data_IF_457562617095
#
_entry.id   IF_457562617095
#
_cell.length_a   1.000
_cell.length_b   1.000
_cell.length_c   1.000
_cell.angle_alpha   90.00
_cell.angle_beta   90.00
_cell.angle_gamma   90.00
#
_symmetry.space_group_name_H-M   'P 1'
#
loop_
_entity.id
_entity.type
_entity.pdbx_description
1 polymer ?
#
# COMPACT_ATOMS: atom_id res chain seq x y z
N UNK A 1 7.25 -3.21 -13.27
CA UNK A 1 6.81 -4.22 -13.41
C UNK A 1 5.87 -4.03 -11.53
N UNK A 2 4.38 -4.45 -11.65
CA UNK A 2 3.93 -3.92 -10.58
C UNK A 2 3.94 -4.71 -9.46
N UNK A 3 4.10 -6.14 -9.67
CA UNK A 3 4.77 -6.61 -8.42
C UNK A 3 5.56 -6.41 -7.67
N UNK A 4 6.87 -6.02 -8.41
CA UNK A 4 7.75 -4.84 -7.53
C UNK A 4 7.56 -3.72 -6.69
N UNK A 5 6.75 -3.34 -7.10
CA UNK A 5 5.68 -2.21 -6.27
C UNK A 5 4.93 -2.35 -5.17
N UNK A 6 4.22 -3.64 -5.46
CA UNK A 6 3.45 -3.89 -4.64
C UNK A 6 4.34 -4.46 -3.68
N UNK A 7 5.53 -5.67 -3.50
CA UNK A 7 6.40 -6.12 -2.73
C UNK A 7 7.30 -4.74 -2.04
N UNK A 8 7.73 -3.65 -2.53
CA UNK A 8 7.96 -2.97 -1.40
C UNK A 8 6.96 -1.93 -1.13
N UNK A 9 5.96 -1.95 -1.37
CA UNK A 9 4.90 -1.09 -0.18
C UNK A 9 4.64 -2.05 0.90
N UNK A 10 4.52 -3.72 0.91
CA UNK A 10 4.32 -4.27 1.35
C UNK A 10 5.46 -4.22 2.71
N UNK A 11 6.84 -4.41 2.30
CA UNK A 11 8.11 -4.28 3.29
C UNK A 11 7.96 -2.58 3.59
N UNK A 12 7.49 -1.55 3.17
CA UNK A 12 7.37 -0.48 3.92
C UNK A 12 6.25 -0.48 4.83
N UNK A 13 5.27 -1.08 4.94
CA UNK A 13 4.36 -1.69 5.92
C UNK A 13 4.42 -2.58 7.40
N UNK A 14 5.29 -3.33 6.69
CA UNK A 14 6.05 -4.47 7.75
C UNK A 14 7.37 -3.75 8.14
N UNK A 15 7.75 -2.82 7.78
CA UNK A 15 9.14 -2.02 8.21
C UNK A 15 9.11 -1.59 10.11
N UNK A 16 9.50 -2.03 11.33
CA UNK A 16 9.47 -1.65 12.54
C UNK A 16 8.28 -2.37 12.92
N UNK A 17 7.57 -3.55 12.55
CA UNK A 17 6.43 -3.99 12.85
C UNK A 17 7.17 -5.45 13.81
N UNK A 18 6.62 -5.65 14.88
CA UNK A 18 7.01 -6.68 15.86
C UNK A 18 6.75 -8.03 15.44
N UNK A 19 5.18 -7.89 14.15
CA UNK A 19 4.91 -9.39 14.00
C UNK A 19 4.44 -8.68 12.62
N UNK A 20 5.13 -8.61 11.25
CA UNK A 20 5.15 -8.53 10.19
C UNK A 20 4.13 -9.28 9.25
N UNK A 21 2.73 -8.76 8.63
CA UNK A 21 2.41 -9.13 7.96
C UNK A 21 2.73 -10.59 6.69
N UNK A 22 2.20 -11.52 6.66
CA UNK A 22 2.36 -12.80 5.78
C UNK A 22 1.74 -12.04 4.19
N UNK A 23 2.41 -12.71 3.63
CA UNK A 23 1.95 -12.31 1.84
C UNK A 23 0.42 -12.84 1.75
N UNK A 24 0.28 -14.01 2.31
CA UNK A 24 -1.41 -13.80 2.57
C UNK A 24 -2.37 -13.23 3.02
N UNK A 25 -1.87 -12.45 4.16
CA UNK A 25 -2.39 -11.52 4.40
C UNK A 25 -2.90 -9.98 3.77
N UNK A 26 -1.60 -9.98 3.20
CA UNK A 26 -0.89 -8.75 2.22
C UNK A 26 -2.03 -8.70 1.16
N UNK A 27 -2.20 -9.65 0.31
CA UNK A 27 -2.80 -10.64 -0.77
C UNK A 27 -4.30 -10.13 -0.72
N UNK A 28 -5.03 -10.38 0.34
CA UNK A 28 -6.28 -10.79 1.05
C UNK A 28 -6.54 -9.17 1.24
N UNK A 29 -6.13 -8.74 1.90
CA UNK A 29 -6.10 -7.47 2.81
C UNK A 29 -5.99 -6.42 2.51
N UNK A 30 -4.58 -6.02 1.42
CA UNK A 30 -4.36 -5.20 0.79
C UNK A 30 -4.60 -5.32 -0.57
N UNK A 31 -4.45 -6.35 -1.40
CA UNK A 31 -4.60 -6.58 -2.40
C UNK A 31 -6.05 -6.52 -3.77
N UNK A 32 -7.13 -6.65 -2.39
CA UNK A 32 -8.40 -7.17 -2.32
C UNK A 32 -8.29 -8.48 -3.59
N UNK A 33 -7.32 -9.61 -3.55
CA UNK A 33 -7.36 -11.25 -3.67
C UNK A 33 -7.57 -12.39 -2.99
N UNK A 34 -7.39 -13.35 -3.25
CA UNK A 34 -7.58 -14.12 -2.41
C UNK A 34 -6.37 -14.52 -1.56
N UNK A 35 -6.41 -15.13 -0.13
CA UNK A 35 -4.72 -15.30 0.25
C UNK A 35 -3.47 -15.85 -0.37
N UNK A 36 -3.78 -16.93 -1.56
CA UNK A 36 -3.00 -17.21 -2.35
C UNK A 36 -2.21 -16.60 -3.88
N UNK A 37 -2.54 -15.75 -3.62
CA UNK A 37 -2.59 -14.68 -4.72
C UNK A 37 -1.55 -14.33 -4.93
N UNK A 38 -0.64 -14.16 -4.14
CA UNK A 38 1.45 -13.52 -3.74
C UNK A 38 2.09 -14.55 -4.23
N UNK A 39 1.69 -15.70 -4.10
CA UNK A 39 2.04 -17.20 -4.19
C UNK A 39 1.88 -17.35 -5.69
N UNK A 40 0.90 -17.84 -5.93
CA UNK A 40 0.56 -18.09 -7.40
C UNK A 40 1.42 -16.91 -8.57
N UNK A 41 1.26 -16.04 -8.16
CA UNK A 41 2.05 -14.73 -8.72
C UNK A 41 3.43 -15.01 -9.03
N UNK A 42 3.91 -15.70 -7.88
CA UNK A 42 5.43 -15.41 -7.95
C UNK A 42 5.99 -16.96 -8.63
N UNK A 43 5.10 -17.52 -8.26
CA UNK A 43 5.70 -19.21 -8.74
C UNK A 43 5.35 -19.11 -10.37
N UNK A 44 4.36 -18.58 -10.74
CA UNK A 44 3.75 -18.39 -12.19
C UNK A 44 4.55 -17.21 -13.07
N UNK A 45 5.71 -16.83 -12.58
CA UNK A 45 6.75 -15.49 -12.99
C UNK A 45 5.78 -14.76 -13.85
N UNK A 46 4.36 -14.28 -13.41
CA UNK A 46 3.39 -13.63 -14.05
C UNK A 46 3.64 -12.14 -12.92
N UNK A 47 2.54 -11.00 -13.73
CA UNK A 47 2.93 -9.77 -12.50
C UNK A 47 1.14 -9.98 -11.64
N UNK A 48 1.32 -8.75 -11.06
CA UNK A 48 0.28 -8.55 -10.79
C UNK A 48 -0.76 -7.75 -11.45
N UNK A 49 -2.35 -7.68 -11.43
CA UNK A 49 -3.23 -6.81 -12.24
C UNK A 49 -3.49 -5.38 -12.03
N UNK A 50 -3.52 -4.69 -12.61
CA UNK A 50 -4.12 -3.28 -12.72
C UNK A 50 -5.09 -3.21 -11.58
N UNK A 51 -5.80 -3.97 -11.11
CA UNK A 51 -6.94 -3.92 -10.34
C UNK A 51 -6.46 -4.30 -9.21
N UNK A 52 -5.43 -4.85 -8.61
CA UNK A 52 -4.70 -5.44 -7.29
C UNK A 52 -3.72 -4.03 -6.82
N UNK A 53 -3.23 -3.51 -8.18
CA UNK A 53 -2.36 -2.39 -7.48
C UNK A 53 -3.11 -1.00 -7.06
N UNK A 54 -4.58 -1.13 -8.11
CA UNK A 54 -5.07 0.46 -7.67
C UNK A 54 -6.07 -0.30 -6.39
N UNK A 55 -6.37 -1.43 -6.06
CA UNK A 55 -6.60 -1.48 -4.52
C UNK A 55 -6.07 -1.49 -3.44
N UNK A 56 -4.56 -1.38 -3.80
CA UNK A 56 -3.66 -1.37 -2.53
C UNK A 56 -3.65 -0.30 -2.44
N UNK A 57 -3.55 0.95 -3.47
CA UNK A 57 -3.05 2.32 -3.13
C UNK A 57 -4.60 2.87 -2.85
N UNK A 58 -5.89 2.53 -2.81
CA UNK A 58 -7.11 2.53 -2.47
C UNK A 58 -7.28 2.33 -1.05
N UNK A 59 -6.93 1.13 0.08
CA UNK A 59 -6.64 1.11 0.98
C UNK A 59 -5.46 1.83 1.73
N UNK A 60 -4.54 1.89 1.23
CA UNK A 60 -3.77 2.85 2.14
C UNK A 60 -4.09 4.23 1.73
N UNK A 61 -4.85 4.75 1.04
CA UNK A 61 -5.38 6.31 0.99
C UNK A 61 -6.82 5.96 2.16
N UNK A 62 -7.46 4.78 2.56
CA UNK A 62 -8.48 4.68 3.38
C UNK A 62 -7.68 4.64 4.82
N UNK A 63 -6.29 3.84 4.58
CA UNK A 63 -5.72 4.07 6.09
C UNK A 63 -5.41 5.31 6.67
N UNK A 64 -4.68 6.32 5.54
CA UNK A 64 -4.27 7.48 5.59
C UNK A 64 -6.14 8.37 6.16
N UNK A 65 -7.00 8.38 5.40
CA UNK A 65 -7.92 9.33 5.97
C UNK A 65 -8.74 8.65 7.00
N UNK A 66 -8.58 7.33 7.69
CA UNK A 66 -8.84 6.65 8.76
C UNK A 66 -8.10 7.79 9.82
N UNK A 67 -6.65 7.50 9.73
CA UNK A 67 -6.00 7.77 10.49
C UNK A 67 -5.85 9.44 10.85
N UNK A 68 -6.26 10.22 9.98
CA UNK A 68 -6.78 11.75 10.07
C UNK A 68 -7.70 12.10 10.95
N UNK A 69 -8.84 11.05 10.54
CA UNK A 69 -10.38 11.39 11.23
C UNK A 69 -9.80 10.78 12.98
N UNK A 70 -9.08 10.10 13.27
CA UNK A 70 -8.57 9.66 14.75
C UNK A 70 -7.73 10.44 15.24
N UNK A 71 -7.28 11.45 14.30
CA UNK A 71 -6.76 12.94 15.00
C UNK A 71 -7.15 14.21 15.32
N UNK A 72 -8.27 14.02 14.67
CA UNK A 72 -9.65 15.02 14.96
C UNK A 72 -9.83 14.29 16.22
N UNK A 73 -10.38 13.40 16.32
CA UNK A 73 -11.05 13.01 18.02
C UNK A 73 -9.86 13.15 18.79
N UNK A 74 -9.19 13.06 18.73
CA UNK A 74 -8.11 12.69 19.52
C UNK A 74 -6.70 14.03 20.19
N UNK A 75 -7.43 14.98 19.02
CA UNK A 75 -6.23 16.41 19.11
C UNK A 75 -5.83 17.02 20.66
N UNK A 76 -6.81 16.43 21.82
CA UNK A 76 -6.62 17.18 22.79
C UNK A 76 -5.90 16.16 24.01
N UNK A 77 -5.35 14.99 23.16
CA UNK A 77 -4.71 13.86 24.00
C UNK A 77 -3.37 13.60 23.35
N UNK A 78 -2.81 12.83 24.01
CA UNK A 78 -1.44 12.25 24.27
C UNK A 78 -1.34 11.32 23.25
N UNK A 79 -2.37 10.90 22.30
CA UNK A 79 -2.55 9.40 21.24
C UNK A 79 -2.21 10.40 19.91
N UNK A 80 -2.33 11.92 19.75
CA UNK A 80 -2.28 12.58 18.75
C UNK A 80 -0.80 12.54 18.36
N UNK A 81 0.25 12.84 18.63
CA UNK A 81 1.69 12.35 18.17
C UNK A 81 1.68 11.15 17.54
N UNK A 82 1.71 9.80 18.31
CA UNK A 82 1.88 8.50 17.30
C UNK A 82 0.91 8.76 15.78
N UNK A 83 -0.49 8.94 15.99
CA UNK A 83 -1.40 8.89 15.11
C UNK A 83 -0.95 10.05 14.26
N UNK A 84 -0.10 11.25 14.23
CA UNK A 84 0.47 11.98 13.25
C UNK A 84 1.14 11.21 12.64
N UNK A 85 2.66 10.93 13.40
CA UNK A 85 3.04 9.66 12.71
C UNK A 85 2.76 8.85 11.79
N UNK A 86 1.71 7.82 11.89
CA UNK A 86 1.09 6.86 11.24
C UNK A 86 0.73 7.88 10.25
N UNK A 87 -0.21 8.85 10.02
CA UNK A 87 -0.85 9.20 9.35
C UNK A 87 0.01 9.99 7.94
N UNK A 88 1.16 10.40 8.45
CA UNK A 88 2.74 11.08 7.98
C UNK A 88 3.25 9.66 7.14
N UNK A 89 3.16 8.51 7.27
CA UNK A 89 3.89 7.26 6.71
C UNK A 89 3.14 6.92 5.77
N UNK A 90 1.58 6.92 5.82
CA UNK A 90 0.48 6.57 5.14
C UNK A 90 0.56 7.32 4.22
N UNK A 91 0.77 8.82 4.19
CA UNK A 91 1.02 9.74 3.31
C UNK A 91 1.85 9.55 2.58
N UNK A 92 3.62 9.20 2.92
CA UNK A 92 4.97 8.52 1.87
C UNK A 92 4.60 7.66 1.22
N UNK A 93 3.46 6.36 1.99
CA UNK A 93 3.41 5.15 0.83
C UNK A 93 2.38 5.84 -0.44
N UNK A 94 1.64 6.39 0.26
CA UNK A 94 0.33 6.53 -0.77
C UNK A 94 1.12 7.69 -1.94
N UNK A 95 2.12 8.46 -1.69
CA UNK A 95 3.25 9.56 -2.17
C UNK A 95 3.81 8.40 -3.52
N UNK A 96 4.64 7.38 -2.85
CA UNK A 96 5.72 6.61 -3.18
C UNK A 96 4.27 5.34 -4.76
N UNK A 97 2.99 5.25 -4.10
CA UNK A 97 2.22 4.53 -5.12
C UNK A 97 1.52 5.41 -5.64
N UNK A 98 1.79 6.62 -5.70
CA UNK A 98 0.48 7.38 -6.81
C UNK A 98 1.61 7.42 -8.17
N UNK A 99 3.10 7.86 -7.56
CA UNK A 99 4.43 8.12 -8.68
C UNK A 99 4.07 7.16 -9.26
N UNK A 100 4.02 6.17 -8.89
CA UNK A 100 4.57 4.27 -9.75
C UNK A 100 3.42 3.94 -10.26
N UNK A 101 2.48 3.86 -9.27
CA UNK A 101 1.06 4.02 -11.03
C UNK A 101 1.58 4.88 -12.14
N UNK A 102 1.27 6.67 -11.64
CA UNK A 102 1.44 7.51 -12.94
C UNK A 102 2.66 6.60 -13.78
N UNK A 103 3.87 6.44 -13.37
CA UNK A 103 4.94 5.93 -14.40
C UNK A 103 4.31 4.53 -15.60
N UNK A 104 3.81 3.46 -14.21
CA UNK A 104 3.31 2.88 -15.36
C UNK A 104 1.87 3.08 -16.09
N UNK A 105 0.91 3.52 -15.74
CA UNK A 105 -0.14 4.27 -16.77
C UNK A 105 0.88 4.84 -18.17
N UNK A 106 1.89 5.98 -17.86
CA UNK A 106 2.81 6.50 -19.23
C UNK A 106 3.17 5.44 -19.75
N UNK A 107 4.13 4.52 -19.10
CA UNK A 107 4.52 3.43 -20.15
C UNK A 107 3.90 2.50 -20.93
N UNK A 108 2.68 2.05 -20.41
CA UNK A 108 1.49 1.52 -21.33
C UNK A 108 1.13 2.43 -22.37
N UNK A 109 0.61 3.87 -22.06
CA UNK A 109 0.73 4.46 -23.33
C UNK A 109 2.01 5.55 -24.27
N UNK A 110 2.93 4.86 -23.49
CA UNK A 110 4.22 5.05 -24.71
C UNK A 110 5.05 6.09 -24.16
N UNK A 111 4.50 7.14 -23.28
CA UNK A 111 4.84 8.27 -23.00
C UNK A 111 6.41 7.66 -22.18
N UNK A 112 7.33 8.57 -22.81
CA UNK A 112 8.76 8.42 -22.34
C UNK A 112 8.59 10.29 -21.34
N UNK A 113 9.51 10.21 -19.87
CA UNK A 113 9.55 11.12 -19.27
C UNK A 113 11.40 11.49 -19.48
#
# INVERSE_FOLDING_TARGET
>A
MKLHIAESVMNQLNEGQVDPMSERYFGSHWLGRDSTYMGYIKSADTDISAEALLNLYGNVIKQRVQTEQDIVLNRDNEMVEPLRKRADFYHRVECYLGSAIYDEAAAIQGVEF
#
